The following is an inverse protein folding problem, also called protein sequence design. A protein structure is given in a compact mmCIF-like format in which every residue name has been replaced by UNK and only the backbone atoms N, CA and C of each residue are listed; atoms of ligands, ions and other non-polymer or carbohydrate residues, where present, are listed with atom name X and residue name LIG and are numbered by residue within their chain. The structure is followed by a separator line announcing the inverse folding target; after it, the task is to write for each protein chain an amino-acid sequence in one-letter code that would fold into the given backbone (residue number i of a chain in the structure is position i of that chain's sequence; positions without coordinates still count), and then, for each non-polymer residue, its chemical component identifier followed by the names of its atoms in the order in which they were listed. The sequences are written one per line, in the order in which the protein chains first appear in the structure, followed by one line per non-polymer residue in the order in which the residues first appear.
data_IF_914394467524
#
_entry.id   IF_914394467524
#
_cell.length_a   1.000
_cell.length_b   1.000
_cell.length_c   1.000
_cell.angle_alpha   90.00
_cell.angle_beta   90.00
_cell.angle_gamma   90.00
#
_symmetry.space_group_name_H-M   'P 1'
#
loop_
_entity.id
_entity.type
_entity.pdbx_description
1 polymer ?
#
# COMPACT_ATOMS: atom_id res chain seq x y z
N UNK A 1 12.94 -4.34 -25.71
CA UNK A 1 12.86 -3.06 -25.77
C UNK A 1 11.27 -2.41 -24.69
N UNK A 2 10.07 -3.26 -25.68
CA UNK A 2 8.89 -2.43 -25.03
C UNK A 2 8.67 -3.05 -23.70
N UNK A 3 8.86 -3.69 -23.05
CA UNK A 3 8.70 -3.98 -21.63
C UNK A 3 8.99 -3.25 -20.64
N UNK A 4 10.81 -2.81 -21.01
CA UNK A 4 11.60 -1.58 -20.36
C UNK A 4 10.72 -0.29 -20.24
N UNK A 5 10.73 0.03 -21.72
CA UNK A 5 9.90 1.22 -22.08
C UNK A 5 8.30 1.10 -21.17
N UNK A 6 7.38 0.13 -21.20
CA UNK A 6 6.15 -0.34 -20.27
C UNK A 6 6.36 0.58 -18.54
N UNK A 7 7.28 -0.21 -18.38
CA UNK A 7 7.87 -0.30 -16.58
C UNK A 7 8.26 1.16 -16.25
N UNK A 8 8.99 1.78 -17.26
CA UNK A 8 9.23 3.43 -17.26
C UNK A 8 8.14 3.74 -16.88
N UNK A 9 7.21 3.72 -17.81
CA UNK A 9 6.02 4.28 -17.96
C UNK A 9 5.53 4.59 -16.70
N UNK A 10 5.70 3.90 -16.39
CA UNK A 10 3.81 3.10 -15.37
C UNK A 10 4.88 3.66 -14.04
N UNK A 11 5.69 3.56 -13.49
CA UNK A 11 6.57 4.25 -12.20
C UNK A 11 6.69 5.68 -12.15
N UNK A 12 6.71 6.37 -13.44
CA UNK A 12 6.42 7.43 -13.64
C UNK A 12 5.37 8.35 -13.58
N UNK A 13 4.80 7.36 -14.19
CA UNK A 13 2.88 7.75 -13.65
C UNK A 13 2.56 7.80 -12.71
N UNK A 14 3.49 6.63 -11.93
CA UNK A 14 2.59 6.47 -10.18
C UNK A 14 3.25 8.18 -9.66
N UNK A 15 4.58 8.14 -9.65
CA UNK A 15 5.58 9.14 -9.27
C UNK A 15 4.42 10.52 -9.85
N UNK A 16 4.25 11.11 -10.57
CA UNK A 16 3.40 11.66 -11.46
C UNK A 16 1.81 11.54 -10.70
N UNK A 17 1.50 10.94 -10.60
CA UNK A 17 0.17 11.05 -9.52
C UNK A 17 0.48 11.28 -8.27
N UNK A 18 1.69 11.12 -7.56
CA UNK A 18 2.21 11.06 -6.13
C UNK A 18 2.14 12.59 -5.97
N UNK A 19 3.25 13.86 -7.20
CA UNK A 19 3.31 14.85 -6.98
C UNK A 19 2.43 15.73 -6.98
N UNK A 20 1.12 15.55 -8.09
CA UNK A 20 0.16 16.44 -8.61
C UNK A 20 -1.08 16.02 -7.47
N UNK A 21 -1.26 15.13 -6.75
CA UNK A 21 -2.14 15.57 -5.14
C UNK A 21 -1.39 15.75 -4.27
N UNK A 22 -0.24 16.22 -4.17
CA UNK A 22 0.64 16.81 -3.41
C UNK A 22 0.09 18.13 -3.21
N UNK A 23 -0.19 18.78 -4.55
CA UNK A 23 -0.65 19.71 -4.90
C UNK A 23 -2.25 20.07 -4.92
N UNK A 24 -3.09 19.05 -5.08
CA UNK A 24 -4.52 18.87 -5.17
C UNK A 24 -5.04 19.31 -3.48
N UNK A 25 -3.95 17.81 -2.54
CA UNK A 25 -4.89 17.95 -1.23
C UNK A 25 -2.96 18.45 -0.44
N UNK A 26 -2.68 19.94 -0.34
CA UNK A 26 -1.54 19.90 0.52
C UNK A 26 -1.68 19.12 2.11
N UNK A 27 -0.60 18.07 2.43
CA UNK A 27 -1.22 17.50 3.50
C UNK A 27 -1.45 16.06 3.50
N UNK A 28 -1.67 15.44 2.35
CA UNK A 28 -1.86 14.15 1.85
C UNK A 28 -1.18 13.60 1.40
N UNK A 29 -0.03 12.76 1.55
CA UNK A 29 0.93 12.50 0.30
C UNK A 29 -0.09 10.70 -0.19
N UNK A 30 -0.85 10.96 -1.19
CA UNK A 30 -1.38 9.39 -1.73
C UNK A 30 -0.41 8.35 -1.09
N UNK A 31 0.83 8.55 -1.55
CA UNK A 31 1.67 7.52 -1.34
C UNK A 31 2.54 7.61 -0.12
N UNK A 32 1.32 8.12 1.32
CA UNK A 32 1.82 8.27 2.63
C UNK A 32 2.33 6.61 2.63
N UNK A 33 3.80 6.48 3.15
CA UNK A 33 4.15 5.18 4.08
C UNK A 33 3.42 5.47 5.16
N UNK A 34 2.71 4.29 6.34
CA UNK A 34 1.95 4.48 7.11
C UNK A 34 1.08 3.37 7.28
N UNK A 35 -0.08 3.49 7.83
CA UNK A 35 -0.73 2.44 8.28
C UNK A 35 -2.19 2.69 7.80
N UNK A 36 -3.11 1.47 6.98
CA UNK A 36 -4.40 1.09 7.01
C UNK A 36 -5.27 0.28 7.42
N UNK A 37 -6.07 0.47 7.50
CA UNK A 37 -7.08 -0.54 8.21
C UNK A 37 -8.13 -1.19 7.20
N UNK A 38 -7.53 -2.84 7.05
CA UNK A 38 -8.33 -3.54 6.36
C UNK A 38 -9.18 -4.35 6.78
N UNK A 39 -10.93 -4.28 6.55
CA UNK A 39 -11.72 -4.75 6.82
C UNK A 39 -11.93 -5.73 6.40
N UNK A 40 -12.04 -6.39 4.98
CA UNK A 40 -11.61 -7.47 4.71
C UNK A 40 -10.59 -7.47 3.39
N UNK A 41 -9.67 -8.65 2.93
CA UNK A 41 -8.94 -8.70 1.73
C UNK A 41 -9.08 -7.66 1.00
N UNK A 42 -8.04 -6.93 0.48
CA UNK A 42 -7.96 -6.01 -0.78
C UNK A 42 -9.42 -4.93 -0.16
N UNK A 43 -9.60 -4.56 0.61
CA UNK A 43 -10.89 -3.69 1.02
C UNK A 43 -10.47 -2.74 2.44
N UNK A 44 -10.31 -1.07 1.75
CA UNK A 44 -10.00 -0.69 3.34
C UNK A 44 -10.63 0.71 3.41
N UNK A 45 -10.61 0.55 4.64
CA UNK A 45 -11.52 1.60 5.53
C UNK A 45 -11.24 3.49 4.89
N UNK A 46 -12.04 3.94 4.45
CA UNK A 46 -12.21 5.76 3.46
C UNK A 46 -12.41 6.29 4.60
N UNK A 47 -13.41 6.04 5.15
CA UNK A 47 -14.56 6.73 5.75
C UNK A 47 -15.85 6.28 5.86
N UNK A 48 -16.94 7.47 6.18
CA UNK A 48 -17.63 7.19 6.37
C UNK A 48 -19.08 7.51 5.62
N UNK A 49 -19.99 7.57 4.19
CA UNK A 49 -21.04 7.83 3.79
C UNK A 49 -22.31 7.28 4.24
N UNK A 50 -23.17 8.38 4.30
CA UNK A 50 -24.42 7.65 4.65
C UNK A 50 -24.59 7.11 5.96
N UNK A 51 -23.94 6.99 6.88
CA UNK A 51 -24.00 6.69 8.27
C UNK A 51 -23.26 4.86 7.78
N UNK A 52 -22.73 4.32 7.12
CA UNK A 52 -22.28 3.34 6.44
C UNK A 52 -20.63 3.61 6.23
N UNK A 53 -19.88 2.26 6.73
CA UNK A 53 -18.24 1.96 6.33
C UNK A 53 -18.08 2.33 5.24
N UNK A 54 -17.39 3.44 4.54
CA UNK A 54 -16.40 3.59 2.79
C UNK A 54 -15.56 2.52 2.60
N UNK A 55 -15.59 1.90 2.01
CA UNK A 55 -14.72 0.82 1.47
C UNK A 55 -13.59 1.58 0.29
N UNK A 56 -12.49 1.31 0.37
CA UNK A 56 -11.56 1.67 -1.29
C UNK A 56 -10.46 0.96 -1.14
N UNK A 57 -9.36 1.07 -2.72
CA UNK A 57 -8.61 0.19 -2.51
C UNK A 57 -7.61 0.73 -1.68
N UNK A 58 -6.33 0.51 -1.57
CA UNK A 58 -5.55 1.53 -0.18
C UNK A 58 -4.79 2.42 -0.56
N UNK A 59 -5.47 2.90 -1.96
CA UNK A 59 -4.14 4.33 -2.23
C UNK A 59 -5.42 5.28 -1.80
N UNK A 60 -6.58 4.99 -1.79
CA UNK A 60 -7.76 5.97 -1.37
C UNK A 60 -8.16 5.69 0.25
N UNK A 61 -7.54 5.16 0.73
CA UNK A 61 -7.72 4.73 2.10
C UNK A 61 -7.47 5.81 3.43
N UNK A 62 -7.76 5.55 4.21
CA UNK A 62 -7.45 6.46 5.33
C UNK A 62 -6.39 6.25 5.78
N UNK A 63 -5.24 6.78 5.74
CA UNK A 63 -3.82 6.60 6.54
C UNK A 63 -3.46 7.01 7.68
N UNK A 64 -2.91 6.27 8.59
CA UNK A 64 -2.42 6.38 9.86
C UNK A 64 -0.85 6.58 9.77
N UNK A 65 -0.27 7.38 10.91
CA UNK A 65 1.26 7.39 10.73
C UNK A 65 1.71 6.56 11.98
N UNK A 66 1.19 5.91 12.70
CA UNK A 66 1.88 5.23 13.27
C UNK A 66 0.47 3.75 14.11
N UNK A 67 0.68 2.87 14.35
CA UNK A 67 -0.25 1.81 14.69
C UNK A 67 -0.97 2.26 16.05
N UNK A 68 -0.29 3.04 17.00
CA UNK A 68 -0.98 3.46 17.80
C UNK A 68 -2.19 4.20 17.50
N UNK A 69 -2.07 5.10 16.67
CA UNK A 69 -3.42 6.36 16.32
C UNK A 69 -4.17 4.94 15.72
N UNK A 70 -3.98 4.37 14.85
CA UNK A 70 -4.54 3.24 13.93
C UNK A 70 -5.43 2.62 14.98
N UNK A 71 -4.96 1.65 15.79
CA UNK A 71 -5.45 1.06 17.04
C UNK A 71 -6.57 1.81 17.96
N UNK A 72 -6.33 2.93 18.14
CA UNK A 72 -7.13 3.60 18.75
C UNK A 72 -8.65 4.48 18.39
N UNK A 73 -8.01 4.78 17.06
CA UNK A 73 -9.03 4.92 15.67
C UNK A 73 -9.99 3.60 16.11
N UNK A 74 -9.93 2.47 15.59
CA UNK A 74 -10.46 1.43 15.86
C UNK A 74 -11.07 0.78 16.83
N UNK A 75 -10.63 0.98 17.92
CA UNK A 75 -11.42 1.15 19.38
C UNK A 75 -12.68 2.28 19.07
N UNK A 76 -12.53 3.44 19.09
CA UNK A 76 -13.33 4.41 18.81
C UNK A 76 -14.81 4.37 18.33
N UNK A 77 -13.74 3.86 16.90
CA UNK A 77 -15.08 4.44 15.67
C UNK A 77 -15.28 3.29 15.26
N UNK A 78 -14.47 2.49 14.79
CA UNK A 78 -14.98 0.34 14.68
C UNK A 78 -15.28 -0.46 15.72
N UNK A 79 -15.66 -0.34 16.70
CA UNK A 79 -15.86 -0.64 17.59
C UNK A 79 -17.12 -1.39 17.76
N UNK A 80 -18.03 -2.56 16.27
CA UNK A 80 -18.26 -3.18 16.55
C UNK A 80 -18.29 -4.29 17.34
N UNK A 81 -18.79 -4.92 17.80
CA UNK A 81 -18.90 -6.25 18.14
C UNK A 81 -18.78 -7.16 17.24
N UNK A 82 -17.84 -8.22 17.43
CA UNK A 82 -17.41 -9.38 16.34
C UNK A 82 -16.60 -8.89 15.41
N UNK A 83 -16.39 -7.35 14.78
CA UNK A 83 -15.58 -6.82 13.78
C UNK A 83 -14.21 -7.68 13.91
N UNK A 84 -13.91 -7.73 12.71
CA UNK A 84 -12.47 -8.46 12.37
C UNK A 84 -11.46 -7.42 11.18
N UNK A 85 -10.72 -6.77 11.66
CA UNK A 85 -9.52 -6.24 10.06
C UNK A 85 -8.17 -6.30 10.37
N UNK A 86 -7.88 -6.00 9.96
CA UNK A 86 -6.22 -5.83 9.94
C UNK A 86 -5.31 -4.84 9.49
N UNK A 87 -4.84 -4.17 10.58
CA UNK A 87 -4.05 -3.27 10.53
C UNK A 87 -2.72 -3.16 9.78
N UNK A 88 -2.71 -2.70 8.47
CA UNK A 88 -1.59 -3.01 7.70
C UNK A 88 -0.88 -2.19 7.11
N UNK A 89 0.48 -2.12 7.28
CA UNK A 89 1.76 -1.33 7.12
C UNK A 89 1.63 -0.82 5.53
N UNK A 90 1.58 0.17 4.60
CA UNK A 90 2.16 0.91 3.46
C UNK A 90 3.62 1.28 3.68
N UNK A 91 4.34 0.80 3.02
CA UNK A 91 5.31 0.63 2.90
C UNK A 91 6.15 0.86 1.35
N UNK A 92 6.99 1.27 0.77
CA UNK A 92 7.40 1.05 -0.56
C UNK A 92 8.43 0.06 -0.22
N UNK A 93 8.00 -0.62 -1.78
CA UNK A 93 8.95 -1.96 -2.17
C UNK A 93 8.64 -2.18 -3.42
N UNK A 94 9.71 -3.58 -3.53
CA UNK A 94 9.71 -4.49 -5.10
C UNK A 94 8.52 -5.28 -5.31
N UNK A 95 8.00 -5.25 -5.87
CA UNK A 95 6.72 -5.77 -7.12
C UNK A 95 7.85 -6.74 -8.13
N UNK A 96 7.16 -8.00 -8.61
CA UNK A 96 7.49 -8.44 -9.55
C UNK A 96 6.29 -9.17 -10.66
N UNK A 97 6.11 -8.90 -11.69
CA UNK A 97 5.33 -10.17 -12.70
C UNK A 97 4.77 -11.20 -11.96
N UNK A 98 3.81 -11.78 -11.85
CA UNK A 98 3.28 -13.31 -11.27
C UNK A 98 3.35 -13.75 -12.16
N UNK A 99 3.59 -15.42 -12.46
CA UNK A 99 3.68 -16.56 -13.12
C UNK A 99 2.19 -16.40 -13.54
N UNK A 100 1.02 -16.17 -13.43
CA UNK A 100 -0.26 -16.13 -14.19
C UNK A 100 -0.52 -15.83 -15.54
N UNK A 101 -0.89 -16.26 -16.41
CA UNK A 101 -1.32 -15.26 -17.14
C UNK A 101 -2.34 -14.62 -17.39
N UNK A 102 -2.20 -13.24 -17.00
CA UNK A 102 -3.30 -12.21 -16.93
C UNK A 102 -3.19 -11.17 -16.77
N UNK A 103 -3.17 -9.80 -17.57
CA UNK A 103 -2.17 -8.78 -17.63
C UNK A 103 -2.77 -7.64 -17.47
N UNK A 104 -3.49 -7.85 -16.44
CA UNK A 104 -3.73 -6.24 -15.22
C UNK A 104 -3.56 -6.28 -13.98
N UNK A 105 -2.97 -7.44 -13.55
CA UNK A 105 -3.08 -7.37 -11.74
C UNK A 105 -2.44 -8.26 -11.18
N UNK A 106 -1.13 -9.20 -11.81
CA UNK A 106 -0.91 -10.21 -10.92
C UNK A 106 0.95 -9.51 -10.41
N UNK A 107 0.87 -8.28 -9.81
CA UNK A 107 2.10 -7.90 -9.17
C UNK A 107 2.01 -8.47 -7.96
N UNK A 108 3.15 -9.39 -7.60
CA UNK A 108 3.71 -10.20 -5.95
C UNK A 108 4.54 -9.43 -5.68
N UNK A 109 4.81 -8.97 -4.52
CA UNK A 109 5.79 -8.60 -3.46
C UNK A 109 7.29 -9.15 -3.76
N UNK A 110 8.12 -8.63 -4.17
CA UNK A 110 9.31 -9.29 -4.34
C UNK A 110 9.79 -9.78 -2.87
N UNK A 111 10.49 -10.89 -2.84
CA UNK A 111 10.65 -11.47 -1.54
C UNK A 111 12.09 -11.38 -1.41
N UNK A 112 12.77 -11.58 -0.50
CA UNK A 112 14.58 -11.17 -0.71
C UNK A 112 14.71 -11.97 1.03
N UNK A 113 15.29 -13.49 0.37
CA UNK A 113 15.22 -15.05 1.66
C UNK A 113 13.78 -14.60 2.17
N UNK A 114 13.19 -14.86 1.85
CA UNK A 114 11.52 -14.93 2.10
C UNK A 114 10.77 -13.48 2.93
N UNK A 115 11.44 -12.59 3.06
CA UNK A 115 10.84 -11.78 3.36
C UNK A 115 10.72 -10.08 2.13
N UNK A 116 9.79 -9.52 2.44
CA UNK A 116 9.30 -8.35 1.87
C UNK A 116 10.15 -7.24 2.15
N UNK A 117 10.83 -6.74 0.96
CA UNK A 117 11.55 -5.42 1.17
C UNK A 117 10.49 -4.19 1.54
N UNK A 118 11.11 -3.48 2.41
CA UNK A 118 10.04 -2.32 2.99
C UNK A 118 11.33 -1.25 2.94
N UNK A 119 11.15 -0.04 2.26
CA UNK A 119 11.73 1.10 2.28
C UNK A 119 10.85 2.03 2.30
N UNK A 120 11.43 3.50 2.72
CA UNK A 120 11.83 4.68 3.76
C UNK A 120 10.71 5.41 2.47
N UNK A 121 11.60 5.16 1.21
CA UNK A 121 11.25 5.97 0.06
C UNK A 121 11.42 5.66 -1.39
N UNK A 122 10.44 6.05 -2.58
CA UNK A 122 10.73 5.33 -3.54
C UNK A 122 11.87 5.43 -4.15
N UNK A 123 13.00 6.54 -3.83
CA UNK A 123 14.50 6.87 -3.78
C UNK A 123 15.59 5.60 -3.66
N UNK A 124 15.07 5.03 -2.33
CA UNK A 124 15.92 4.25 -1.91
C UNK A 124 15.17 2.83 -2.09
N UNK A 125 14.19 2.57 -2.35
CA UNK A 125 13.32 1.23 -3.65
C UNK A 125 14.64 1.66 -4.62
N UNK A 126 14.54 2.47 -5.38
CA UNK A 126 15.50 2.41 -6.85
C UNK A 126 16.98 2.47 -6.67
N UNK A 127 17.45 2.60 -5.87
CA UNK A 127 19.18 2.80 -4.96
C UNK A 127 19.21 1.11 -4.89
N UNK A 128 18.27 0.51 -3.87
CA UNK A 128 18.71 -0.97 -3.80
C UNK A 128 18.62 -1.79 -5.33
N UNK A 129 17.09 -1.30 -5.76
CA UNK A 129 17.44 -1.86 -7.07
C UNK A 129 18.83 -2.01 -7.93
N UNK A 130 19.70 -1.13 -8.59
CA UNK A 130 20.47 -0.71 -9.04
C UNK A 130 21.60 -1.71 -8.55
N UNK A 131 21.91 -1.33 -7.24
CA UNK A 131 22.61 -2.24 -6.61
C UNK A 131 22.66 -3.60 -6.61
N UNK A 132 21.32 -4.32 -6.53
CA UNK A 132 21.17 -5.68 -7.09
C UNK A 132 21.06 -6.03 -8.15
N UNK A 133 20.87 -5.05 -9.54
CA UNK A 133 21.19 -5.23 -10.85
C UNK A 133 19.29 -5.78 -10.75
N UNK A 134 18.35 -5.10 -10.29
CA UNK A 134 16.78 -6.03 -9.81
C UNK A 134 16.32 -4.76 -10.87
N UNK A 135 16.85 -3.36 -11.63
CA UNK A 135 15.48 -2.68 -12.54
C UNK A 135 15.21 -3.14 -13.70
N UNK A 136 15.25 -4.60 -14.11
CA UNK A 136 14.91 -5.00 -15.06
C UNK A 136 13.46 -6.23 -15.16
N UNK A 137 13.85 -6.46 -13.47
CA UNK A 137 12.72 -7.67 -13.21
C UNK A 137 12.16 -7.05 -12.25
N UNK A 138 11.73 -6.03 -11.20
CA UNK A 138 11.36 -5.75 -9.97
C UNK A 138 10.97 -3.99 -10.57
N UNK A 139 9.56 -3.63 -9.97
CA UNK A 139 9.06 -2.33 -10.01
C UNK A 139 9.11 -1.69 -8.59
N UNK A 140 9.72 -0.64 -8.07
CA UNK A 140 8.94 0.38 -7.50
C UNK A 140 7.89 0.83 -7.18
N UNK A 141 6.95 0.40 -6.01
CA UNK A 141 5.80 0.53 -5.82
C UNK A 141 5.06 0.24 -4.47
N UNK A 142 4.01 1.49 -3.74
CA UNK A 142 3.51 0.69 -1.99
C UNK A 142 2.97 -0.40 -2.07
N UNK A 143 3.48 -1.26 -0.96
CA UNK A 143 3.10 -2.42 -1.03
C UNK A 143 2.15 -2.16 0.23
N UNK A 144 1.34 -3.03 0.65
CA UNK A 144 0.48 -3.13 1.90
C UNK A 144 0.80 -4.83 2.19
N UNK A 145 1.31 -5.08 3.38
CA UNK A 145 1.32 -5.95 4.26
C UNK A 145 1.06 -5.91 5.61
N UNK A 146 -0.13 -7.19 6.15
CA UNK A 146 -0.85 -7.17 7.14
C UNK A 146 0.00 -7.58 8.45
N UNK A 147 -0.31 -6.37 9.30
CA UNK A 147 1.15 -6.93 10.57
C UNK A 147 0.15 -7.45 11.96
N UNK A 148 -0.62 -7.03 12.01
CA UNK A 148 -1.89 -7.52 13.08
C UNK A 148 -3.21 -7.85 12.88
N UNK A 149 -4.07 -8.46 12.84
CA UNK A 149 -5.40 -8.62 13.31
C UNK A 149 -5.49 -8.04 14.35
N UNK A 150 -6.92 -7.34 13.89
CA UNK A 150 -7.64 -6.78 16.04
C UNK A 150 -8.83 -7.20 15.50
N UNK A 151 -9.44 -7.79 16.68
CA UNK A 151 -10.76 -8.58 17.09
C UNK A 151 -11.16 -8.01 18.00
N UNK A 152 -12.31 -7.17 18.17
CA UNK A 152 -13.06 -6.38 19.27
C UNK A 152 -14.49 -7.87 20.15
N UNK A 153 -13.34 -8.01 20.59
CA UNK A 153 -14.21 -8.80 21.39
C UNK A 153 -15.93 -8.31 22.09
N UNK A 154 -16.77 -8.95 21.68
CA UNK A 154 -18.16 -8.74 22.40
C UNK A 154 -17.82 -7.87 24.06
#
# INVERSE_FOLDING_TARGET
MQHKKRKKIYSEQLLQIHEDSKKIHPGKEIYATGYVIELKKDCYFAGFQDGKILCRSFEYARYFSNTHSAEQFVKEYLGYAGLRCNLCKVAWGLAVHGLEPGWKENLKPYKNQGQILQFSSYHDGVKYQKENHLEQTTYVLPLVDREKELYIAA
#
